data_IF_580514701961
#
_entry.id   IF_580514701961
#
_cell.length_a   1.000
_cell.length_b   1.000
_cell.length_c   1.000
_cell.angle_alpha   90.00
_cell.angle_beta   90.00
_cell.angle_gamma   90.00
#
_symmetry.space_group_name_H-M   'P 1'
#
loop_
_entity.id
_entity.type
_entity.pdbx_description
1 polymer ?
#
# COMPACT_ATOMS: atom_id res chain seq x y z
N UNK A 1 -31.29 -30.52 -0.37
CA UNK A 1 -30.04 -30.75 0.24
C UNK A 1 -29.43 -29.67 0.84
N UNK A 2 -29.74 -28.31 0.89
CA UNK A 2 -29.02 -27.12 1.79
C UNK A 2 -28.88 -27.35 3.33
N UNK A 3 -29.60 -27.92 3.87
CA UNK A 3 -30.20 -27.55 5.19
C UNK A 3 -28.97 -28.58 6.34
N UNK A 4 -28.25 -29.48 5.83
CA UNK A 4 -27.35 -30.76 6.45
C UNK A 4 -26.03 -30.05 6.11
N UNK A 5 -25.75 -29.38 4.77
CA UNK A 5 -24.30 -29.02 4.66
C UNK A 5 -23.99 -27.38 5.56
N UNK A 6 -25.12 -26.34 5.79
CA UNK A 6 -24.98 -25.48 6.62
C UNK A 6 -24.65 -25.52 8.09
N UNK A 7 -25.50 -27.09 8.86
CA UNK A 7 -25.07 -27.64 9.99
C UNK A 7 -23.64 -27.77 10.18
N UNK A 8 -22.80 -28.73 9.07
CA UNK A 8 -21.77 -29.27 9.11
C UNK A 8 -20.64 -27.98 8.97
N UNK A 9 -20.39 -26.97 8.02
CA UNK A 9 -20.38 -26.07 7.87
C UNK A 9 -19.76 -24.91 9.31
N UNK A 10 -21.06 -24.85 9.96
CA UNK A 10 -21.36 -24.34 11.02
C UNK A 10 -20.39 -24.67 12.08
N UNK A 11 -20.49 -25.75 12.20
CA UNK A 11 -19.63 -26.78 13.13
C UNK A 11 -17.99 -26.63 12.77
N UNK A 12 -17.67 -26.81 11.59
CA UNK A 12 -16.04 -26.54 11.14
C UNK A 12 -16.19 -24.95 11.37
N UNK A 13 -16.50 -24.10 11.17
CA UNK A 13 -16.41 -22.47 11.69
C UNK A 13 -16.12 -22.41 12.87
N UNK A 14 -16.67 -22.98 13.76
CA UNK A 14 -16.64 -22.65 15.30
C UNK A 14 -15.94 -23.71 15.49
N UNK A 15 -15.35 -24.74 15.62
CA UNK A 15 -14.03 -24.99 16.05
C UNK A 15 -13.04 -24.37 15.39
N UNK A 16 -13.00 -23.95 14.47
CA UNK A 16 -11.87 -23.04 13.59
C UNK A 16 -11.72 -22.23 14.39
N UNK A 17 -13.07 -21.19 15.20
CA UNK A 17 -12.60 -20.32 16.18
C UNK A 17 -12.03 -20.51 17.35
N UNK A 18 -12.37 -21.97 17.85
CA UNK A 18 -12.14 -22.37 18.87
C UNK A 18 -10.63 -22.92 19.25
N UNK A 19 -10.14 -23.18 17.66
CA UNK A 19 -8.40 -23.53 17.56
C UNK A 19 -7.60 -21.85 17.97
N UNK A 20 -8.13 -21.12 16.82
CA UNK A 20 -7.69 -19.86 16.93
C UNK A 20 -7.19 -19.08 18.23
N UNK A 21 -8.47 -19.37 18.97
CA UNK A 21 -8.48 -19.15 20.53
C UNK A 21 -7.59 -19.56 21.51
N UNK A 22 -7.45 -21.11 20.98
CA UNK A 22 -6.42 -21.80 21.60
C UNK A 22 -4.98 -21.68 21.48
N UNK A 23 -4.64 -21.14 19.99
CA UNK A 23 -3.32 -20.92 19.72
C UNK A 23 -3.10 -19.41 20.49
N UNK A 24 -4.09 -18.52 20.10
CA UNK A 24 -4.00 -16.78 20.32
C UNK A 24 -3.25 -17.13 22.25
N UNK A 25 -4.20 -18.19 22.92
CA UNK A 25 -4.18 -18.22 24.40
C UNK A 25 -2.54 -18.89 24.92
N UNK A 26 -2.35 -20.26 23.99
CA UNK A 26 -0.88 -20.54 24.44
C UNK A 26 0.10 -19.57 23.74
N UNK A 27 0.53 -18.91 22.42
CA UNK A 27 1.27 -17.85 21.83
C UNK A 27 1.78 -16.64 23.28
N UNK A 28 0.51 -16.46 23.92
CA UNK A 28 0.86 -15.33 25.08
C UNK A 28 0.89 -16.21 26.27
N UNK A 29 1.18 -17.22 26.19
CA UNK A 29 1.58 -17.50 28.08
C UNK A 29 2.95 -17.68 27.65
N UNK A 30 3.22 -17.11 29.42
CA UNK A 30 5.19 -17.53 29.26
C UNK A 30 5.71 -18.28 28.54
N UNK A 31 7.19 -17.73 27.85
CA UNK A 31 7.87 -18.93 27.73
C UNK A 31 8.12 -19.80 28.90
N UNK A 32 8.86 -20.74 28.92
CA UNK A 32 9.48 -21.81 29.49
C UNK A 32 10.81 -21.52 29.80
N UNK A 33 11.17 -22.32 31.08
CA UNK A 33 12.73 -21.63 31.78
C UNK A 33 13.66 -21.36 31.16
N UNK A 34 14.17 -22.22 30.21
CA UNK A 34 15.26 -22.70 29.01
C UNK A 34 15.30 -21.80 28.07
N UNK A 35 13.61 -21.16 27.88
CA UNK A 35 13.41 -20.39 25.99
C UNK A 35 13.89 -18.57 26.80
N UNK A 36 13.33 -18.64 27.88
CA UNK A 36 13.57 -17.33 29.04
C UNK A 36 14.78 -17.02 29.08
N UNK A 37 15.62 -18.02 29.58
CA UNK A 37 17.22 -17.79 29.74
C UNK A 37 18.00 -17.53 28.10
N UNK A 38 17.53 -18.03 27.41
CA UNK A 38 18.07 -17.78 25.92
C UNK A 38 17.60 -16.17 25.60
N UNK A 39 16.06 -15.62 25.69
CA UNK A 39 15.80 -14.99 25.26
C UNK A 39 16.58 -13.76 26.22
N UNK A 40 16.42 -13.81 27.34
CA UNK A 40 17.30 -12.50 28.14
C UNK A 40 18.44 -12.48 27.86
N UNK A 41 19.20 -13.15 27.44
CA UNK A 41 20.65 -13.38 26.52
C UNK A 41 20.72 -12.35 25.53
N UNK A 42 19.62 -12.67 25.15
CA UNK A 42 18.96 -11.44 23.88
C UNK A 42 18.52 -10.21 23.94
N UNK A 43 18.84 -10.11 25.13
CA UNK A 43 18.18 -8.74 25.82
C UNK A 43 16.52 -8.51 25.18
N UNK A 44 15.82 -9.28 25.55
CA UNK A 44 14.22 -9.24 25.24
C UNK A 44 13.93 -8.95 26.80
N UNK A 45 12.89 -7.83 26.91
CA UNK A 45 12.38 -7.48 27.89
C UNK A 45 11.32 -8.53 28.83
N UNK A 46 11.27 -9.20 30.01
CA UNK A 46 10.72 -10.08 30.75
C UNK A 46 9.05 -9.73 30.49
N UNK A 47 8.66 -8.99 29.89
CA UNK A 47 7.45 -9.10 29.77
C UNK A 47 7.00 -9.16 28.79
N UNK A 48 7.53 -9.22 27.98
CA UNK A 48 7.64 -10.15 26.31
C UNK A 48 8.14 -11.31 25.89
N UNK A 49 8.54 -12.28 27.09
CA UNK A 49 8.68 -13.37 26.32
C UNK A 49 7.96 -14.23 26.91
N UNK A 50 6.96 -14.15 26.21
CA UNK A 50 6.00 -15.17 25.80
C UNK A 50 6.71 -16.21 24.67
N UNK A 51 5.35 -17.01 24.61
CA UNK A 51 5.91 -18.39 23.69
C UNK A 51 5.60 -17.75 21.96
N UNK A 52 5.20 -16.51 21.61
CA UNK A 52 4.94 -15.96 20.61
C UNK A 52 6.34 -15.30 19.86
N UNK A 53 7.01 -14.79 21.19
CA UNK A 53 8.91 -14.44 20.97
C UNK A 53 9.56 -15.55 20.83
N UNK A 54 9.28 -16.79 21.28
CA UNK A 54 10.18 -17.78 20.85
C UNK A 54 9.93 -18.28 19.83
N UNK A 55 8.83 -18.37 18.99
CA UNK A 55 8.95 -18.31 17.44
C UNK A 55 9.53 -17.42 16.62
N UNK A 56 9.19 -16.26 16.97
CA UNK A 56 10.45 -14.98 16.80
C UNK A 56 11.81 -15.35 16.87
N UNK A 57 12.49 -15.37 17.69
CA UNK A 57 13.61 -16.13 17.94
C UNK A 57 14.38 -16.92 16.94
N UNK A 58 13.18 -18.14 16.72
CA UNK A 58 14.00 -19.59 16.16
C UNK A 58 13.37 -19.12 14.96
N UNK A 59 12.52 -18.12 14.41
CA UNK A 59 12.60 -18.03 13.38
C UNK A 59 13.82 -16.69 12.82
N UNK A 60 14.37 -15.91 13.82
CA UNK A 60 15.57 -15.27 13.16
C UNK A 60 16.68 -16.04 13.42
N UNK A 61 16.68 -16.96 14.32
CA UNK A 61 17.83 -17.76 14.56
C UNK A 61 17.85 -18.61 12.86
N UNK A 62 17.60 -19.19 12.65
CA UNK A 62 17.42 -19.92 11.33
C UNK A 62 17.49 -19.39 10.05
N UNK A 63 17.16 -18.18 9.96
CA UNK A 63 17.40 -16.86 8.97
C UNK A 63 19.02 -16.72 8.95
N UNK A 64 19.54 -16.36 10.50
CA UNK A 64 20.93 -16.45 10.64
C UNK A 64 21.75 -17.56 9.99
N UNK A 65 21.53 -18.97 10.40
CA UNK A 65 22.20 -19.88 9.79
C UNK A 65 21.37 -20.25 8.63
N UNK A 66 21.12 -19.32 7.67
CA UNK A 66 20.93 -19.38 6.11
C UNK A 66 19.43 -19.94 5.84
N UNK A 67 18.76 -20.52 6.29
CA UNK A 67 17.19 -20.73 5.91
C UNK A 67 16.78 -19.09 5.04
N UNK A 68 17.19 -19.54 4.15
CA UNK A 68 16.71 -18.34 3.05
C UNK A 68 15.34 -18.24 2.89
N UNK A 69 14.49 -19.15 3.35
CA UNK A 69 13.08 -18.65 3.44
C UNK A 69 12.37 -18.47 4.90
N UNK A 70 13.13 -18.57 5.95
CA UNK A 70 12.73 -18.23 7.07
C UNK A 70 13.65 -16.17 6.75
N UNK A 71 14.34 -16.14 6.33
CA UNK A 71 14.89 -14.80 5.86
C UNK A 71 13.75 -14.10 5.21
N UNK A 72 13.56 -14.37 3.75
CA UNK A 72 12.39 -13.84 2.97
C UNK A 72 11.07 -13.84 3.85
N UNK A 73 10.69 -14.56 4.68
CA UNK A 73 9.48 -14.38 5.90
C UNK A 73 9.55 -13.40 6.70
N UNK A 74 10.69 -13.42 7.32
CA UNK A 74 10.96 -11.63 7.81
C UNK A 74 10.73 -10.58 6.84
N UNK A 75 11.74 -10.83 6.08
CA UNK A 75 11.80 -9.29 4.76
C UNK A 75 10.15 -8.96 4.56
N UNK A 76 9.14 -10.38 4.76
CA UNK A 76 7.63 -9.82 4.20
C UNK A 76 7.05 -9.19 5.26
N UNK A 77 7.49 -9.90 6.63
CA UNK A 77 6.97 -9.19 7.92
C UNK A 77 7.45 -8.04 8.27
N UNK A 78 8.18 -7.61 7.82
CA UNK A 78 9.02 -6.37 8.04
C UNK A 78 8.56 -5.17 6.73
N UNK A 79 8.24 -5.64 5.93
CA UNK A 79 8.05 -5.01 4.72
C UNK A 79 9.14 -4.31 3.69
N UNK A 80 10.12 -5.31 3.88
CA UNK A 80 11.69 -4.89 3.03
C UNK A 80 11.76 -5.82 1.58
N UNK A 81 10.53 -6.23 1.35
CA UNK A 81 10.69 -7.11 0.40
C UNK A 81 11.09 -6.66 -0.81
N UNK A 82 12.02 -6.59 -1.70
CA UNK A 82 12.01 -6.26 -3.30
C UNK A 82 10.59 -5.63 -4.32
N UNK A 83 9.83 -6.67 -4.14
CA UNK A 83 8.54 -6.28 -4.64
C UNK A 83 7.42 -5.13 -4.42
N UNK A 84 7.48 -5.15 -2.98
CA UNK A 84 6.66 -3.82 -2.42
C UNK A 84 7.96 -2.62 -2.88
N UNK A 85 9.11 -2.58 -2.51
CA UNK A 85 9.69 -1.67 -3.78
C UNK A 85 9.92 -1.21 -4.65
N UNK A 86 9.67 -2.09 -5.63
CA UNK A 86 9.16 -2.26 -7.28
C UNK A 86 7.93 -1.71 -7.06
N UNK A 87 6.81 -1.99 -6.53
CA UNK A 87 5.78 -1.70 -6.56
C UNK A 87 5.46 -0.35 -6.22
N UNK A 88 6.18 0.41 -4.99
CA UNK A 88 6.36 1.95 -4.63
C UNK A 88 6.70 2.78 -5.69
N UNK A 89 7.72 2.41 -5.96
CA UNK A 89 8.18 3.09 -7.28
C UNK A 89 7.75 3.16 -8.91
N UNK A 90 6.62 1.80 -8.96
CA UNK A 90 5.84 1.87 -10.50
C UNK A 90 4.70 2.69 -9.65
N UNK A 91 4.86 2.77 -8.84
CA UNK A 91 3.20 4.13 -8.50
C UNK A 91 3.65 6.06 -8.54
N UNK A 92 4.41 5.65 -7.68
CA UNK A 92 5.00 6.98 -7.69
C UNK A 92 5.74 7.36 -9.20
N UNK A 93 6.57 6.82 -10.59
CA UNK A 93 6.47 6.95 -11.71
C UNK A 93 5.13 7.14 -12.28
N UNK A 94 3.92 6.48 -12.23
CA UNK A 94 2.73 6.35 -12.37
C UNK A 94 2.11 7.92 -12.18
N UNK A 95 2.08 8.49 -10.68
CA UNK A 95 2.14 9.58 -10.30
C UNK A 95 2.21 10.93 -11.01
N UNK A 96 3.39 10.63 -11.05
CA UNK A 96 4.25 11.45 -12.07
C UNK A 96 3.93 11.44 -13.24
N UNK A 97 3.66 10.76 -14.03
CA UNK A 97 2.75 10.62 -15.38
C UNK A 97 1.06 11.18 -15.89
N UNK A 98 0.89 10.94 -14.51
CA UNK A 98 -1.20 11.45 -14.35
C UNK A 98 -1.32 12.81 -13.67
N UNK A 99 -0.11 13.22 -13.41
CA UNK A 99 -0.72 14.53 -12.90
C UNK A 99 -0.45 15.34 -13.89
N UNK A 100 -1.77 16.07 -14.80
CA UNK A 100 -2.03 16.74 -15.69
C UNK A 100 -0.90 17.70 -15.35
N UNK A 101 -0.17 18.72 -16.22
CA UNK A 101 0.60 19.95 -15.28
C UNK A 101 -0.28 20.96 -16.47
N UNK A 102 -0.84 21.61 -15.34
CA UNK A 102 -1.69 22.85 -15.79
C UNK A 102 -0.77 23.93 -17.03
N UNK A 103 0.02 23.58 -17.27
CA UNK A 103 0.63 23.99 -18.96
C UNK A 103 0.33 23.70 -20.05
N UNK A 104 -0.04 22.21 -20.07
CA UNK A 104 -0.46 21.87 -21.30
C UNK A 104 -1.67 22.40 -21.25
N UNK A 105 -2.92 22.25 -20.43
CA UNK A 105 -3.89 23.08 -20.90
C UNK A 105 -3.82 24.67 -20.58
N UNK A 106 -3.01 25.12 -20.50
CA UNK A 106 -2.89 27.04 -20.89
C UNK A 106 -2.39 26.90 -22.41
N UNK A 107 -1.33 25.91 -22.16
CA UNK A 107 -0.85 26.14 -24.24
C UNK A 107 -1.91 26.12 -25.39
N UNK A 108 -2.69 24.85 -24.72
CA UNK A 108 -3.79 24.70 -25.39
C UNK A 108 -4.94 26.27 -25.41
N UNK A 109 -5.23 26.76 -24.25
CA UNK A 109 -6.28 27.79 -24.16
C UNK A 109 -5.31 28.90 -25.35
N UNK A 110 -4.05 29.40 -24.87
CA UNK A 110 -3.98 30.34 -26.17
C UNK A 110 -4.00 29.74 -27.38
N UNK A 111 -3.43 28.51 -28.04
CA UNK A 111 -3.39 28.10 -29.06
C UNK A 111 -4.74 28.51 -29.77
N UNK A 112 -5.81 28.33 -29.17
CA UNK A 112 -7.23 28.28 -29.42
C UNK A 112 -7.99 30.16 -29.78
N UNK A 113 -7.01 31.36 -28.59
CA UNK A 113 -7.38 32.63 -28.53
C UNK A 113 -6.81 33.38 -29.70
N UNK A 114 -5.10 32.85 -30.33
CA UNK A 114 -4.55 33.36 -31.13
C UNK A 114 -5.20 33.30 -32.66
N UNK A 115 -6.24 32.11 -33.09
CA UNK A 115 -6.71 32.12 -33.98
C UNK A 115 -8.47 32.64 -34.33
N UNK A 116 -8.64 33.66 -33.14
CA UNK A 116 -10.07 34.55 -33.02
C UNK A 116 -9.49 35.48 -33.28
N UNK A 117 -8.25 36.02 -32.46
CA UNK A 117 -8.00 37.77 -32.96
C UNK A 117 -8.12 38.07 -34.10
N UNK A 118 -7.90 37.50 -35.67
CA UNK A 118 -7.55 38.03 -36.57
C UNK A 118 -8.32 38.46 -37.33
N UNK A 119 -9.55 38.82 -36.66
CA UNK A 119 -10.85 39.23 -37.71
C UNK A 119 -11.20 40.80 -37.26
N UNK A 120 -10.89 41.44 -36.21
CA UNK A 120 -11.61 42.63 -35.88
C UNK A 120 -10.56 44.20 -36.17
N UNK A 121 -9.94 44.45 -37.55
CA UNK A 121 -9.44 45.87 -37.72
C UNK A 121 -10.53 46.35 -38.88
N UNK A 122 -11.27 47.80 -38.41
CA UNK A 122 -11.35 48.81 -39.17
C UNK A 122 -12.47 48.90 -39.74
N UNK A 123 -13.33 49.28 -39.90
CA UNK A 123 -14.20 50.14 -40.65
C UNK A 123 -14.39 51.99 -39.83
N UNK A 124 -13.59 52.75 -40.00
CA UNK A 124 -13.45 54.06 -39.79
C UNK A 124 -14.83 54.75 -40.91
N UNK A 125 -15.51 55.20 -40.88
CA UNK A 125 -15.90 56.23 -41.26
C UNK A 125 -15.11 57.51 -40.70
N UNK A 126 -15.50 58.83 -41.92
CA UNK A 126 -16.54 59.00 -41.87
C UNK A 126 -16.27 60.40 -43.26
N UNK A 127 -17.13 61.10 -43.50
CA UNK A 127 -17.00 62.40 -44.56
C UNK A 127 -17.51 62.17 -46.21
N UNK A 128 -17.69 63.12 -47.44
CA UNK A 128 -18.64 63.73 -47.24
C UNK A 128 -19.21 64.14 -48.38
N UNK A 129 -21.03 63.70 -48.94
CA UNK A 129 -21.26 65.20 -49.25
C UNK A 129 -21.47 65.52 -50.27
N UNK A 130 -22.91 65.81 -50.57
CA UNK A 130 -23.16 66.48 -52.59
C UNK A 130 -23.23 65.59 -53.63
N UNK A 131 -24.39 65.98 -54.25
CA UNK A 131 -25.22 66.50 -54.73
C UNK A 131 -25.77 66.34 -56.32
N UNK A 132 -26.98 66.54 -56.38
CA UNK A 132 -28.16 66.63 -57.68
C UNK A 132 -28.19 65.45 -58.16
N UNK A 133 -29.53 65.21 -59.55
CA UNK A 133 -30.48 65.91 -59.37
C UNK A 133 -31.69 64.61 -59.59
#
# INVERSE_FOLDING_TARGET
>A
MGRKGGKASGKARRRKKDIKQKMKLLLSLPAAANDREELTIMGVDPDDMDNEMVLVKSLFLAAADGDTRAFDRIMDLVGKTVAREELAIKKEELKKKTTPSNGALEDLIVGLQEDNDGLHAQTTGPHDALETE
#
